data_IF_895706513197
#
_entry.id   IF_895706513197
#
_cell.length_a   1.000
_cell.length_b   1.000
_cell.length_c   1.000
_cell.angle_alpha   90.00
_cell.angle_beta   90.00
_cell.angle_gamma   90.00
#
_symmetry.space_group_name_H-M   'P 1'
#
loop_
_entity.id
_entity.type
_entity.pdbx_description
1 polymer ?
#
# COMPACT_ATOMS: atom_id res chain seq x y z
N UNK A 1 5.64 -5.91 4.31
CA UNK A 1 5.84 -5.20 3.22
C UNK A 1 4.30 -5.08 3.12
N UNK A 2 4.07 -3.57 2.50
CA UNK A 2 3.32 -3.32 1.98
C UNK A 2 3.59 -2.96 0.39
N UNK A 3 2.76 -2.99 -0.91
CA UNK A 3 2.59 -3.07 -2.12
C UNK A 3 1.00 -1.93 -2.49
N UNK A 4 1.25 -1.06 -3.11
CA UNK A 4 0.61 -0.01 -3.60
C UNK A 4 0.67 -0.08 -5.15
N UNK A 5 0.41 -1.10 -6.00
CA UNK A 5 -0.01 -1.21 -7.03
C UNK A 5 -1.02 0.05 -8.07
N UNK A 6 0.19 0.73 -9.15
CA UNK A 6 -0.90 0.77 -10.37
C UNK A 6 -0.34 0.82 -11.56
N UNK A 7 -0.91 1.08 -12.46
CA UNK A 7 -0.50 1.35 -13.66
C UNK A 7 1.33 1.39 -13.60
N UNK A 8 2.22 2.20 -13.08
CA UNK A 8 3.57 2.01 -13.67
C UNK A 8 4.07 0.79 -13.21
N UNK A 9 3.52 0.11 -11.92
CA UNK A 9 3.62 -1.14 -11.31
C UNK A 9 3.81 -2.38 -12.35
N UNK A 10 2.30 -2.27 -12.45
CA UNK A 10 1.92 -3.23 -13.76
C UNK A 10 2.76 -3.49 -14.57
N UNK A 11 3.20 -2.13 -15.56
CA UNK A 11 3.49 -2.15 -16.99
C UNK A 11 5.21 -2.88 -16.46
N UNK A 12 5.75 -1.98 -15.03
CA UNK A 12 7.35 -2.67 -14.92
C UNK A 12 7.30 -4.09 -14.45
N UNK A 13 5.98 -4.71 -13.90
CA UNK A 13 6.29 -5.76 -13.38
C UNK A 13 6.35 -7.09 -14.56
N UNK A 14 6.03 -6.24 -15.86
CA UNK A 14 5.19 -7.43 -17.68
C UNK A 14 7.50 -7.53 -17.55
N UNK A 15 8.09 -6.29 -17.84
CA UNK A 15 9.35 -6.65 -18.26
C UNK A 15 10.99 -6.75 -17.13
N UNK A 16 10.19 -6.64 -16.15
CA UNK A 16 11.09 -6.81 -14.56
C UNK A 16 10.68 -8.05 -13.67
N UNK A 17 11.35 -9.42 -13.68
CA UNK A 17 10.90 -10.54 -13.11
C UNK A 17 11.42 -10.17 -11.67
N UNK A 18 12.17 -9.72 -11.27
CA UNK A 18 12.72 -9.42 -9.85
C UNK A 18 11.64 -8.08 -9.48
N UNK A 19 11.27 -7.21 -9.58
CA UNK A 19 9.87 -6.27 -9.20
C UNK A 19 8.74 -6.89 -9.26
N UNK A 20 8.70 -7.90 -10.36
CA UNK A 20 7.41 -8.72 -10.30
C UNK A 20 7.26 -9.42 -8.81
N UNK A 21 8.28 -10.22 -8.46
CA UNK A 21 8.57 -11.08 -7.61
C UNK A 21 8.46 -10.28 -6.20
N UNK A 22 9.15 -8.82 -6.43
CA UNK A 22 8.96 -7.77 -5.22
C UNK A 22 7.28 -8.08 -4.90
N UNK A 23 6.82 -7.65 -5.73
CA UNK A 23 5.49 -6.97 -5.78
C UNK A 23 4.38 -8.33 -5.07
N UNK A 24 4.23 -9.61 -5.50
CA UNK A 24 4.28 -11.01 -5.24
C UNK A 24 4.30 -11.31 -4.20
N UNK A 25 5.53 -11.02 -3.30
CA UNK A 25 6.22 -11.59 -2.33
C UNK A 25 5.66 -10.49 -0.92
N UNK A 26 5.09 -9.52 -1.03
CA UNK A 26 4.66 -8.47 0.11
C UNK A 26 3.08 -9.00 0.47
N UNK A 27 3.39 -8.78 1.70
CA UNK A 27 2.20 -9.44 2.44
C UNK A 27 0.73 -8.96 2.57
N UNK A 28 0.84 -7.53 1.43
CA UNK A 28 -0.40 -7.02 1.07
C UNK A 28 -0.45 -5.84 0.00
N UNK A 29 -1.40 -5.89 -0.82
CA UNK A 29 -1.34 -5.34 -1.70
C UNK A 29 -2.08 -4.94 -2.09
N UNK A 30 -2.30 -3.46 -1.94
CA UNK A 30 -3.23 -2.61 -2.44
C UNK A 30 -3.76 -1.98 -3.80
N UNK A 31 -4.72 -2.14 -4.49
CA UNK A 31 -4.66 -1.53 -5.96
C UNK A 31 -4.94 0.11 -5.72
N UNK A 32 -3.69 0.68 -6.45
CA UNK A 32 -3.81 2.29 -6.43
C UNK A 32 -3.81 3.10 -7.92
N UNK A 33 -5.02 3.09 -8.34
CA UNK A 33 -5.46 3.27 -9.61
C UNK A 33 -6.30 3.29 -9.91
N UNK A 34 -7.12 4.06 -10.54
CA UNK A 34 -8.51 3.54 -11.15
C UNK A 34 -8.80 3.12 -12.28
N UNK A 35 -7.64 3.15 -13.56
CA UNK A 35 -7.56 2.30 -14.66
C UNK A 35 -6.87 0.83 -14.38
N UNK A 36 -6.37 0.19 -13.58
CA UNK A 36 -6.59 -1.09 -12.92
C UNK A 36 -8.12 -1.56 -11.83
N UNK A 37 -8.86 -1.01 -11.28
CA UNK A 37 -9.93 -1.26 -11.30
C UNK A 37 -10.96 -1.38 -12.40
N UNK A 38 -11.34 -0.29 -13.44
CA UNK A 38 -11.86 -0.47 -14.57
C UNK A 38 -11.35 -1.98 -15.39
N UNK A 39 -10.07 -1.93 -15.19
CA UNK A 39 -9.45 -3.46 -15.98
C UNK A 39 -10.11 -4.31 -15.02
N UNK A 40 -9.69 -5.13 -13.63
CA UNK A 40 -10.17 -5.78 -13.11
C UNK A 40 -11.77 -5.81 -13.24
N UNK A 41 -12.56 -4.50 -13.33
CA UNK A 41 -13.75 -4.79 -13.81
C UNK A 41 -14.34 -5.51 -14.94
N UNK A 42 -13.56 -5.21 -15.91
CA UNK A 42 -13.72 -5.86 -17.11
C UNK A 42 -13.39 -7.31 -17.34
N UNK A 43 -12.56 -7.78 -16.46
CA UNK A 43 -11.99 -8.81 -16.21
C UNK A 43 -12.74 -9.99 -15.19
N UNK A 44 -14.25 -9.40 -14.91
CA UNK A 44 -14.85 -9.77 -13.93
C UNK A 44 -13.99 -10.16 -12.42
N UNK A 45 -12.80 -9.42 -12.49
CA UNK A 45 -12.05 -9.85 -10.81
C UNK A 45 -12.99 -8.74 -9.47
N UNK A 46 -12.69 -9.30 -8.51
CA UNK A 46 -13.70 -8.69 -7.40
C UNK A 46 -13.30 -7.84 -6.38
N UNK A 47 -12.21 -6.89 -7.56
CA UNK A 47 -11.85 -5.73 -7.07
C UNK A 47 -12.49 -4.37 -6.77
N UNK A 48 -13.22 -4.13 -5.52
CA UNK A 48 -14.37 -3.50 -5.62
C UNK A 48 -13.72 -1.65 -5.64
N UNK A 49 -12.70 -1.31 -5.28
CA UNK A 49 -12.25 0.03 -5.01
C UNK A 49 -11.20 0.14 -5.01
N UNK A 50 -10.29 1.41 -5.17
CA UNK A 50 -9.13 1.97 -5.37
C UNK A 50 -8.86 2.19 -3.74
N UNK A 51 -7.52 1.69 -3.46
CA UNK A 51 -6.94 1.89 -2.10
C UNK A 51 -5.75 2.66 -2.79
N UNK A 52 -5.19 3.91 -2.55
CA UNK A 52 -4.07 4.67 -2.49
C UNK A 52 -2.72 4.58 -1.41
N UNK A 53 -1.91 4.41 -1.61
CA UNK A 53 -0.77 4.50 -0.57
C UNK A 53 -0.84 6.06 0.45
N UNK A 54 -1.57 7.06 -0.20
CA UNK A 54 -1.43 8.73 0.39
C UNK A 54 -3.20 8.35 1.10
N UNK A 55 -4.02 8.05 0.59
CA UNK A 55 -4.99 7.73 1.50
C UNK A 55 -5.73 6.92 2.21
N UNK A 56 -4.10 5.80 2.38
CA UNK A 56 -3.65 4.59 3.57
C UNK A 56 -3.22 5.64 4.85
N UNK A 57 -2.30 6.49 4.01
CA UNK A 57 -1.28 7.45 5.25
C UNK A 57 -2.28 8.25 5.73
N UNK A 58 -3.31 8.91 5.25
CA UNK A 58 -4.31 10.11 5.64
C UNK A 58 -5.05 9.50 6.59
N UNK A 59 -5.45 8.14 6.24
CA UNK A 59 -6.26 7.10 7.09
C UNK A 59 -5.75 6.81 8.33
N UNK A 60 -4.57 6.41 8.85
CA UNK A 60 -3.46 6.28 9.74
C UNK A 60 -3.33 7.26 10.36
N UNK A 61 -3.28 8.85 9.69
CA UNK A 61 -2.79 10.50 10.26
C UNK A 61 -4.01 10.33 11.70
N UNK A 62 -5.40 9.80 11.22
CA UNK A 62 -6.18 10.34 11.69
C UNK A 62 -6.89 9.67 12.78
N UNK A 63 -6.61 8.28 12.92
CA UNK A 63 -6.67 7.07 13.57
C UNK A 63 -6.00 7.86 15.40
N UNK A 64 -7.62 7.56 16.52
CA UNK A 64 -6.78 7.77 17.50
C UNK A 64 -5.84 6.30 17.97
N UNK A 65 -5.35 7.25 19.75
CA UNK A 65 -4.61 6.39 20.84
C UNK A 65 -2.65 6.86 20.08
N UNK A 66 -2.16 5.74 20.79
CA UNK A 66 -0.69 6.25 20.88
C UNK A 66 0.30 5.77 19.02
N UNK A 67 0.69 6.85 18.89
CA UNK A 67 1.28 7.42 17.49
C UNK A 67 1.57 5.97 16.67
N UNK A 68 1.68 5.64 15.43
CA UNK A 68 3.27 5.01 14.84
C UNK A 68 3.89 6.18 14.77
N UNK A 69 5.06 5.53 15.15
CA UNK A 69 6.45 6.57 14.71
C UNK A 69 7.09 6.15 13.25
N UNK A 70 6.89 6.85 12.65
CA UNK A 70 7.04 7.03 10.59
C UNK A 70 8.58 7.15 10.63
N UNK A 71 9.17 6.48 10.08
CA UNK A 71 10.66 6.85 9.04
C UNK A 71 10.36 7.28 7.78
N UNK A 72 11.43 8.24 7.27
CA UNK A 72 10.94 8.62 5.89
C UNK A 72 12.25 8.26 4.71
N UNK A 73 12.88 7.34 4.14
CA UNK A 73 13.83 6.39 3.96
C UNK A 73 13.92 7.12 2.07
N UNK A 74 14.57 8.48 1.64
CA UNK A 74 14.85 8.83 0.51
C UNK A 74 13.95 9.12 -0.05
N UNK A 75 13.57 10.19 -1.01
CA UNK A 75 12.79 11.16 -1.88
C UNK A 75 13.73 12.56 -2.36
N UNK A 76 13.52 13.34 -2.53
CA UNK A 76 14.37 14.73 -3.41
C UNK A 76 15.41 15.18 -2.12
N UNK A 77 16.20 15.46 -2.01
CA UNK A 77 17.10 16.30 -1.21
C UNK A 77 15.91 16.85 0.12
N UNK A 78 16.76 17.18 1.37
CA UNK A 78 15.57 17.42 2.47
C UNK A 78 14.22 16.73 2.54
N UNK A 79 13.45 15.81 1.66
CA UNK A 79 12.59 16.07 1.89
C UNK A 79 11.86 14.75 2.69
N UNK A 80 12.75 14.51 2.96
CA UNK A 80 12.68 12.61 4.36
C UNK A 80 12.33 13.36 5.57
N UNK A 81 13.36 14.23 5.58
CA UNK A 81 13.81 15.17 6.90
C UNK A 81 12.66 16.23 7.37
N UNK A 82 12.28 16.40 6.01
CA UNK A 82 11.13 17.82 6.24
C UNK A 82 9.60 16.75 6.46
N UNK A 83 9.40 15.66 6.20
CA UNK A 83 8.48 15.10 6.45
C UNK A 83 8.45 14.51 7.62
N UNK A 84 9.03 14.36 8.38
CA UNK A 84 9.44 13.51 9.56
C UNK A 84 8.91 15.08 10.60
N UNK A 85 9.94 16.11 10.72
CA UNK A 85 9.49 17.51 10.95
C UNK A 85 8.12 17.78 11.24
N UNK A 86 7.36 17.48 10.19
CA UNK A 86 6.57 18.31 9.46
C UNK A 86 5.55 17.44 9.89
N UNK A 87 5.13 16.22 10.15
CA UNK A 87 4.53 14.97 10.99
C UNK A 87 4.50 15.23 12.43
N UNK A 88 5.87 15.36 12.98
CA UNK A 88 6.22 15.36 14.55
C UNK A 88 5.40 16.65 14.98
N UNK A 89 5.48 17.73 14.01
CA UNK A 89 4.88 18.84 14.14
C UNK A 89 3.31 18.85 14.32
N UNK A 90 2.48 18.18 13.84
CA UNK A 90 1.08 17.63 13.18
C UNK A 90 0.50 16.98 14.05
N UNK A 91 1.54 15.89 14.51
CA UNK A 91 1.03 15.32 15.95
C UNK A 91 0.95 16.35 17.26
N UNK A 92 2.39 17.09 17.28
CA UNK A 92 2.25 17.60 18.50
C UNK A 92 0.93 19.09 18.64
N UNK A 93 0.62 19.23 17.52
CA UNK A 93 -0.83 19.90 17.38
C UNK A 93 -2.21 19.58 17.37
N UNK A 94 -2.09 18.54 17.67
CA UNK A 94 -3.15 17.34 17.74
C UNK A 94 -3.88 17.08 15.93
N UNK A 95 -3.38 17.72 14.81
CA UNK A 95 -3.69 17.25 13.58
C UNK A 95 -3.72 16.08 13.09
N UNK A 96 -2.43 15.68 13.71
CA UNK A 96 -1.69 13.93 12.70
C UNK A 96 -1.51 13.03 14.72
N UNK A 97 -3.09 12.64 15.57
CA UNK A 97 -3.12 11.76 16.18
C UNK A 97 -2.33 10.77 16.23
N UNK A 98 -2.52 9.77 15.06
CA UNK A 98 -1.74 8.92 14.66
C UNK A 98 -1.11 8.49 14.53
N UNK A 99 0.12 10.04 13.81
CA UNK A 99 1.24 9.25 12.77
C UNK A 99 1.98 10.28 13.70
N UNK A 100 3.15 10.13 14.20
CA UNK A 100 4.34 10.70 14.53
C UNK A 100 5.93 10.66 13.86
N UNK A 101 6.91 11.52 13.51
CA UNK A 101 7.97 11.64 12.99
C UNK A 101 9.08 11.20 13.41
N UNK A 102 9.81 9.66 13.36
CA UNK A 102 11.01 8.67 13.81
C UNK A 102 11.97 9.24 13.04
N UNK A 103 12.28 9.89 12.20
CA UNK A 103 13.42 10.20 11.45
C UNK A 103 13.14 10.55 9.90
N UNK A 104 14.00 11.31 9.24
CA UNK A 104 14.43 11.51 7.57
C UNK A 104 15.44 11.13 7.57
N UNK A 105 15.72 10.15 6.48
CA UNK A 105 17.13 9.42 5.92
C UNK A 105 17.33 9.85 5.11
N UNK A 106 18.33 10.20 4.45
CA UNK A 106 18.73 10.78 2.94
C UNK A 106 19.23 9.51 2.61
N UNK A 107 18.69 8.63 1.09
CA UNK A 107 19.30 7.58 0.53
C UNK A 107 20.44 8.16 -0.12
N UNK A 108 20.63 9.34 -1.07
CA UNK A 108 21.53 9.68 -1.76
C UNK A 108 21.44 8.96 -3.01
N UNK A 109 22.48 8.84 -4.23
CA UNK A 109 22.51 7.88 -5.68
C UNK A 109 22.95 6.84 -5.40
N UNK A 110 22.66 5.64 -5.77
CA UNK A 110 23.08 4.22 -5.54
C UNK A 110 22.09 3.44 -6.11
N UNK A 111 22.76 2.20 -6.37
CA UNK A 111 21.80 0.79 -6.84
C UNK A 111 21.15 0.52 -5.46
N UNK A 112 20.65 -0.68 -5.49
CA UNK A 112 19.90 -1.13 -4.37
C UNK A 112 20.91 -1.76 -3.06
N UNK A 113 22.19 -2.07 -3.69
CA UNK A 113 23.01 -2.47 -2.67
C UNK A 113 23.79 -1.57 -2.14
N UNK A 114 24.18 -0.32 -2.83
CA UNK A 114 25.03 0.63 -2.17
C UNK A 114 24.10 1.43 -1.13
N UNK A 115 22.58 0.99 -1.47
CA UNK A 115 21.91 1.76 -0.42
C UNK A 115 21.58 0.89 0.45
N UNK A 116 22.23 -0.36 0.66
CA UNK A 116 22.09 -1.18 1.97
C UNK A 116 23.26 -1.65 3.05
N UNK A 117 23.64 -0.62 2.87
CA UNK A 117 25.35 -0.47 3.67
C UNK A 117 24.70 -0.49 5.31
N UNK A 118 25.33 -1.17 6.01
CA UNK A 118 25.40 -1.19 7.43
C UNK A 118 24.85 0.26 8.61
N UNK A 119 25.55 1.03 8.01
CA UNK A 119 25.60 2.47 9.00
C UNK A 119 23.87 2.77 8.32
N UNK A 120 23.37 2.82 6.99
CA UNK A 120 21.92 3.08 6.56
C UNK A 120 21.15 2.43 7.24
N UNK A 121 21.11 1.23 7.60
CA UNK A 121 20.58 0.03 8.31
C UNK A 121 20.03 0.03 9.71
N UNK A 122 21.57 0.12 10.49
CA UNK A 122 21.34 0.61 11.68
C UNK A 122 21.13 1.65 11.90
N UNK A 123 21.39 3.06 11.12
CA UNK A 123 20.74 4.24 11.84
C UNK A 123 18.95 4.34 11.49
N UNK A 124 18.13 3.72 10.46
CA UNK A 124 16.76 3.52 10.34
C UNK A 124 16.37 2.58 11.76
N UNK A 125 17.16 0.99 11.58
CA UNK A 125 16.60 0.40 13.06
C UNK A 125 17.04 1.31 14.40
N UNK A 126 17.49 2.54 14.58
CA UNK A 126 17.95 2.85 15.97
C UNK A 126 16.56 4.17 15.96
N UNK A 127 16.45 4.53 14.82
CA UNK A 127 15.08 5.32 14.64
C UNK A 127 13.83 5.13 15.75
N UNK A 128 13.89 3.37 15.99
CA UNK A 128 12.98 3.05 16.77
C UNK A 128 11.18 3.34 16.01
N UNK A 129 11.45 3.03 15.01
CA UNK A 129 10.02 3.15 13.85
C UNK A 129 9.29 2.21 13.46
N UNK A 130 8.14 2.57 13.51
CA UNK A 130 6.81 1.53 13.64
C UNK A 130 6.86 1.53 12.15
N UNK A 131 6.73 2.45 11.07
CA UNK A 131 6.28 2.63 9.68
C UNK A 131 7.78 3.03 9.33
N UNK A 132 8.56 2.18 8.15
CA UNK A 132 9.29 2.57 7.06
C UNK A 132 8.73 2.70 6.02
N UNK A 133 8.46 4.49 5.31
CA UNK A 133 8.27 4.82 4.07
C UNK A 133 9.25 4.83 3.30
N UNK A 134 9.59 4.11 2.26
CA UNK A 134 10.26 3.89 1.31
C UNK A 134 10.16 5.06 0.16
N UNK A 135 10.99 5.92 -0.56
CA UNK A 135 10.83 6.56 -1.76
C UNK A 135 12.12 7.21 -2.45
N UNK A 136 12.24 5.24 -3.06
CA UNK A 136 13.35 5.35 -3.96
C UNK A 136 13.16 4.90 -5.40
N UNK A 137 11.76 5.20 -5.61
CA UNK A 137 11.68 5.34 -7.11
C UNK A 137 10.66 3.39 -6.68
N UNK A 138 9.51 3.14 -7.75
CA UNK A 138 8.75 1.96 -7.67
C UNK A 138 9.50 0.80 -7.67
N UNK A 139 10.40 0.74 -8.74
CA UNK A 139 11.32 -0.52 -8.97
C UNK A 139 12.54 -0.71 -7.62
N UNK A 140 13.25 0.32 -7.74
CA UNK A 140 14.18 1.08 -6.46
C UNK A 140 13.82 -0.16 -4.97
N UNK A 141 12.33 0.87 -5.21
CA UNK A 141 11.93 1.13 -3.72
C UNK A 141 11.76 -0.40 -3.44
N UNK A 142 10.69 -0.85 -3.69
CA UNK A 142 9.99 -2.75 -3.68
C UNK A 142 11.50 -3.32 -3.81
N UNK A 143 12.82 -3.22 -4.37
CA UNK A 143 13.52 -4.36 -4.51
C UNK A 143 14.72 -3.96 -3.30
N UNK A 144 14.87 -2.79 -2.61
CA UNK A 144 15.45 -2.31 -1.51
C UNK A 144 14.76 -2.85 -0.41
N UNK A 145 13.41 -2.44 -0.44
CA UNK A 145 12.74 -3.13 1.20
C UNK A 145 12.54 -4.40 0.84
N UNK A 146 12.28 -5.17 -0.08
CA UNK A 146 12.52 -6.95 -0.32
C UNK A 146 13.90 -7.38 0.36
N UNK A 147 15.11 -6.94 -0.11
CA UNK A 147 16.18 -7.10 0.40
C UNK A 147 16.61 -6.80 1.65
N UNK A 148 15.87 -5.70 2.51
CA UNK A 148 16.44 -5.45 3.46
C UNK A 148 15.30 -5.80 4.92
N UNK A 149 14.31 -6.48 4.13
CA UNK A 149 13.32 -6.34 5.04
C UNK A 149 13.71 -7.65 6.45
N UNK A 150 14.34 -8.92 6.34
CA UNK A 150 14.86 -9.37 7.30
C UNK A 150 16.02 -8.52 8.27
N UNK A 151 16.34 -7.35 7.90
CA UNK A 151 17.45 -6.88 8.57
C UNK A 151 16.55 -5.69 9.33
N UNK A 152 15.48 -5.18 8.61
CA UNK A 152 14.93 -4.05 9.47
C UNK A 152 13.81 -4.84 10.34
N UNK A 153 13.94 -3.26 11.76
CA UNK A 153 13.12 -3.76 12.95
C UNK A 153 11.66 -3.12 12.72
N UNK A 154 11.82 -2.02 11.73
CA UNK A 154 9.94 -1.33 11.50
C UNK A 154 9.08 -2.54 11.04
N UNK A 155 8.29 -3.16 11.46
CA UNK A 155 7.22 -3.86 11.59
C UNK A 155 6.34 -3.62 10.07
N UNK A 156 6.17 -2.39 9.47
CA UNK A 156 5.33 -1.65 8.60
C UNK A 156 6.63 -1.28 7.86
N UNK A 157 6.77 -1.67 6.31
CA UNK A 157 7.49 -1.35 5.25
C UNK A 157 6.99 -0.96 3.96
N UNK A 158 6.87 0.15 3.28
CA UNK A 158 5.82 0.13 2.15
C UNK A 158 6.79 1.24 1.63
N UNK A 159 6.73 0.98 0.58
CA UNK A 159 7.13 2.22 -1.18
C UNK A 159 6.02 3.00 -1.17
N UNK A 160 6.35 4.45 -0.69
CA UNK A 160 5.15 5.30 -0.98
C UNK A 160 5.61 6.58 -1.49
N UNK A 161 6.25 6.89 -2.39
CA UNK A 161 7.33 7.87 -2.86
C UNK A 161 6.54 8.79 -3.24
N UNK A 162 5.11 9.11 -3.52
CA UNK A 162 4.42 10.48 -3.32
C UNK A 162 4.23 11.01 -2.17
N UNK A 163 4.39 10.72 -1.07
CA UNK A 163 3.65 10.07 1.01
C UNK A 163 4.82 11.29 0.80
N UNK A 164 5.97 11.25 0.58
CA UNK A 164 7.09 11.88 1.07
C UNK A 164 7.37 13.42 0.85
N UNK A 165 6.58 13.35 -0.21
CA UNK A 165 6.80 15.27 -0.88
C UNK A 165 5.04 15.62 -0.49
N UNK A 166 4.52 14.89 0.21
CA UNK A 166 3.01 15.56 0.48
C UNK A 166 2.85 15.68 1.86
N UNK A 167 4.07 15.16 2.35
CA UNK A 167 3.96 15.14 3.93
C UNK A 167 4.98 16.38 4.44
N UNK A 168 5.67 15.86 3.38
CA UNK A 168 6.74 17.82 3.40
C UNK A 168 6.42 19.01 3.38
N UNK A 169 5.09 18.79 2.22
CA UNK A 169 3.97 20.22 2.22
C UNK A 169 4.83 20.27 0.59
N UNK A 170 5.91 19.94 0.08
CA UNK A 170 6.08 20.12 -1.11
C UNK A 170 5.49 20.02 -2.28
N UNK A 171 4.47 18.86 -2.28
CA UNK A 171 3.21 19.02 -3.05
C UNK A 171 1.79 18.71 -2.32
N UNK A 172 1.06 19.42 -2.95
CA UNK A 172 -0.25 19.39 -3.13
C UNK A 172 -1.16 18.01 -3.29
N UNK A 173 -1.83 16.97 -2.44
CA UNK A 173 -2.90 16.71 -2.96
C UNK A 173 -3.98 17.05 -3.65
N UNK A 174 -4.60 15.87 -4.68
CA UNK A 174 -6.07 15.96 -5.41
C UNK A 174 -6.83 16.32 -4.58
N UNK A 175 -7.49 17.65 -5.56
CA UNK A 175 -9.03 18.38 -4.32
C UNK A 175 -9.92 16.76 -4.52
N UNK A 176 -10.66 16.55 -3.44
CA UNK A 176 -11.55 15.28 -3.32
C UNK A 176 -12.52 14.94 -4.43
N UNK A 177 -12.78 15.75 -5.05
CA UNK A 177 -13.48 15.88 -6.45
C UNK A 177 -12.74 14.86 -7.00
N UNK A 178 -11.44 15.56 -7.51
CA UNK A 178 -10.86 14.53 -8.67
C UNK A 178 -10.24 13.63 -8.36
N UNK A 179 -10.15 13.01 -6.88
CA UNK A 179 -10.06 11.73 -6.24
C UNK A 179 -10.84 10.97 -6.56
N UNK A 180 -12.27 11.64 -6.20
CA UNK A 180 -13.35 10.33 -6.29
C UNK A 180 -13.66 10.37 -7.90
N UNK A 181 -13.87 11.23 -8.71
CA UNK A 181 -14.04 10.77 -10.58
C UNK A 181 -12.63 10.11 -10.90
N UNK A 182 -11.45 9.66 -10.22
CA UNK A 182 -10.60 8.89 -10.49
C UNK A 182 -9.57 10.09 -11.96
N UNK A 183 -9.51 11.33 -12.17
CA UNK A 183 -8.98 12.01 -12.80
C UNK A 183 -7.11 12.71 -11.98
N UNK A 184 -7.13 12.19 -10.52
CA UNK A 184 -6.09 12.60 -9.92
C UNK A 184 -4.80 12.28 -10.60
N UNK A 185 -4.63 11.49 -11.84
CA UNK A 185 -3.48 11.68 -12.53
C UNK A 185 -3.24 12.80 -13.51
N UNK A 186 -4.73 13.16 -14.00
CA UNK A 186 -4.56 14.88 -14.48
C UNK A 186 -3.97 16.09 -13.70
N UNK A 187 -4.43 15.51 -12.43
CA UNK A 187 -3.91 16.64 -11.36
C UNK A 187 -2.56 16.88 -11.02
N UNK A 188 -2.02 15.60 -11.14
CA UNK A 188 -0.51 15.44 -11.11
C UNK A 188 0.31 15.54 -12.15
N UNK A 189 -0.72 15.68 -13.78
CA UNK A 189 -0.01 16.46 -14.50
C UNK A 189 0.47 17.78 -14.65
N UNK A 190 -0.96 17.95 -14.00
CA UNK A 190 -1.01 19.85 -14.14
C UNK A 190 -0.05 20.53 -13.18
N UNK A 191 0.33 19.63 -11.92
CA UNK A 191 1.17 20.01 -10.79
C UNK A 191 2.78 19.61 -10.87
N UNK A 192 2.68 18.95 -11.79
CA UNK A 192 4.44 17.89 -12.02
C UNK A 192 4.37 17.79 -13.40
N UNK A 193 4.44 18.58 -14.35
CA UNK A 193 4.70 18.70 -15.69
C UNK A 193 5.25 17.34 -16.30
N UNK A 194 6.65 17.41 -15.91
CA UNK A 194 7.56 16.59 -16.59
C UNK A 194 7.44 15.06 -15.77
N UNK A 195 5.74 14.52 -15.35
CA UNK A 195 5.42 13.44 -15.14
C UNK A 195 4.39 12.63 -16.41
N UNK A 196 4.28 13.89 -17.36
CA UNK A 196 3.59 13.53 -18.87
C UNK A 196 3.80 12.82 -19.19
N UNK A 197 5.70 12.02 -19.45
CA UNK A 197 5.91 11.67 -20.62
C UNK A 197 5.90 10.00 -19.94
N UNK A 198 5.85 9.69 -18.39
CA UNK A 198 5.47 8.64 -18.18
C UNK A 198 4.70 7.85 -17.80
N UNK A 199 3.58 9.21 -17.75
CA UNK A 199 1.69 8.63 -17.85
C UNK A 199 1.69 8.10 -19.49
N UNK A 200 2.29 9.10 -20.53
CA UNK A 200 1.89 8.77 -21.54
C UNK A 200 2.57 7.30 -22.04
N UNK A 201 3.85 6.77 -21.56
CA UNK A 201 4.54 5.80 -21.73
C UNK A 201 3.74 4.74 -21.27
N UNK A 202 3.53 4.86 -19.94
CA UNK A 202 2.71 4.00 -19.04
C UNK A 202 1.56 3.50 -19.88
N UNK A 203 0.60 4.16 -20.48
CA UNK A 203 -1.12 4.12 -20.76
C UNK A 203 -0.62 3.68 -22.19
N UNK A 204 0.43 4.32 -22.88
CA UNK A 204 0.67 3.12 -24.36
C UNK A 204 0.98 1.59 -23.98
N UNK A 205 1.59 1.32 -23.00
CA UNK A 205 1.97 0.00 -22.59
C UNK A 205 0.68 -0.58 -22.03
N UNK A 206 0.22 0.13 -21.38
CA UNK A 206 -1.41 -0.17 -21.16
C UNK A 206 -2.42 -0.91 -22.29
N UNK A 207 -2.57 0.51 -23.03
CA UNK A 207 -3.42 -0.11 -24.48
C UNK A 207 -2.82 -1.44 -24.82
N UNK A 208 -1.52 -1.84 -25.41
CA UNK A 208 -0.69 -2.42 -25.98
C UNK A 208 -1.80 -3.56 -25.04
N UNK A 209 -1.51 -4.09 -23.81
CA UNK A 209 -1.62 -5.44 -23.09
C UNK A 209 -3.39 -5.32 -23.12
N UNK A 210 -4.23 -4.67 -23.17
CA UNK A 210 -5.30 -4.51 -23.29
C UNK A 210 -6.02 -5.07 -24.58
N UNK A 211 -5.45 -4.60 -25.65
CA UNK A 211 -5.60 -5.25 -26.99
C UNK A 211 -4.88 -7.18 -27.03
N UNK A 212 -3.72 -6.85 -26.66
CA UNK A 212 -2.65 -8.11 -26.51
C UNK A 212 -3.85 -9.13 -25.31
N UNK A 213 -3.95 -8.91 -24.73
CA UNK A 213 -4.18 -10.11 -23.57
C UNK A 213 -5.12 -10.12 -23.10
N UNK A 214 -5.93 -8.63 -22.70
CA UNK A 214 -6.97 -8.56 -21.91
C UNK A 214 -8.61 -8.76 -22.77
N UNK A 215 -8.53 -8.02 -23.86
CA UNK A 215 -9.34 -8.36 -24.88
C UNK A 215 -9.91 -9.67 -25.34
N UNK A 216 -8.66 -10.43 -25.90
CA UNK A 216 -9.07 -11.71 -26.28
C UNK A 216 -9.24 -12.72 -24.83
N UNK A 217 -8.63 -11.93 -23.67
CA UNK A 217 -9.26 -12.96 -22.55
C UNK A 217 -10.47 -12.56 -22.07
N UNK A 218 -11.13 -11.54 -22.49
CA UNK A 218 -12.62 -11.18 -22.31
C UNK A 218 -13.27 -11.54 -23.08
N UNK A 219 -13.08 -11.51 -24.33
CA UNK A 219 -13.78 -12.46 -25.32
C UNK A 219 -14.13 -13.94 -25.68
N UNK A 220 -12.94 -14.30 -25.57
CA UNK A 220 -12.66 -16.17 -25.29
C UNK A 220 -12.53 -16.68 -24.11
N UNK A 221 -12.14 -16.06 -23.26
CA UNK A 221 -12.06 -16.47 -21.80
C UNK A 221 -13.44 -17.23 -21.04
N UNK A 222 -13.98 -17.71 -19.89
CA UNK A 222 -14.71 -18.44 -19.51
C UNK A 222 -14.97 -16.79 -18.43
N UNK A 223 -16.22 -16.18 -17.93
CA UNK A 223 -16.23 -15.29 -17.17
C UNK A 223 -16.81 -16.22 -15.77
N UNK A 224 -15.74 -15.63 -14.94
CA UNK A 224 -15.91 -16.38 -13.36
C UNK A 224 -17.33 -16.33 -13.37
N UNK A 225 -18.01 -16.95 -12.86
CA UNK A 225 -19.21 -16.97 -11.85
C UNK A 225 -18.90 -15.88 -10.69
N UNK A 226 -19.79 -14.80 -10.96
CA UNK A 226 -20.04 -13.70 -10.20
C UNK A 226 -20.11 -13.90 -8.88
N UNK A 227 -19.21 -13.25 -8.08
CA UNK A 227 -19.26 -13.87 -6.29
C UNK A 227 -20.40 -13.44 -6.18
N UNK A 228 -21.32 -13.63 -5.53
CA UNK A 228 -22.87 -13.51 -4.81
C UNK A 228 -22.43 -12.06 -4.34
N UNK A 229 -23.59 -11.35 -3.49
CA UNK A 229 -23.86 -9.96 -3.47
C UNK A 229 -23.45 -9.65 -2.00
N UNK A 230 -23.33 -8.87 -1.57
CA UNK A 230 -23.20 -8.29 -0.27
C UNK A 230 -23.53 -8.84 1.34
N UNK A 231 -22.66 -10.17 1.55
CA UNK A 231 -23.18 -10.66 2.52
C UNK A 231 -22.21 -10.04 3.93
N UNK A 232 -22.92 -9.77 4.70
CA UNK A 232 -22.38 -8.71 6.05
C UNK A 232 -20.74 -9.29 6.89
N UNK A 233 -19.89 -8.64 7.09
CA UNK A 233 -18.86 -9.12 7.59
C UNK A 233 -19.15 -10.32 9.02
N UNK A 234 -18.65 -11.12 8.53
CA UNK A 234 -19.01 -12.26 9.92
C UNK A 234 -17.36 -12.65 11.20
N UNK A 235 -17.42 -12.09 12.10
CA UNK A 235 -16.18 -11.98 12.94
C UNK A 235 -16.32 -13.64 13.49
N UNK A 236 -15.50 -14.25 13.33
CA UNK A 236 -15.82 -16.06 13.83
C UNK A 236 -14.38 -16.15 14.64
N UNK A 237 -14.90 -16.48 15.81
CA UNK A 237 -13.50 -16.97 16.97
C UNK A 237 -13.60 -18.66 17.05
N UNK A 238 -11.87 -19.28 16.66
CA UNK A 238 -11.67 -20.42 16.60
C UNK A 238 -10.09 -20.12 17.30
N UNK A 239 -10.06 -21.05 18.81
CA UNK A 239 -8.54 -21.16 18.87
C UNK A 239 -7.65 -20.14 19.25
N UNK A 240 -8.39 -19.23 19.48
CA UNK A 240 -7.01 -17.43 19.95
C UNK A 240 -7.31 -17.13 19.34
N UNK A 241 -7.64 -17.27 17.80
CA UNK A 241 -7.52 -16.58 16.62
C UNK A 241 -9.02 -16.04 16.03
N UNK A 242 -8.69 -15.01 15.63
CA UNK A 242 -10.16 -14.17 15.49
C UNK A 242 -10.23 -14.41 13.42
N UNK A 243 -10.96 -14.94 13.05
CA UNK A 243 -11.05 -15.18 11.68
C UNK A 243 -11.47 -13.62 11.05
N UNK A 244 -11.64 -13.04 10.34
CA UNK A 244 -12.04 -11.88 9.51
C UNK A 244 -12.77 -12.39 8.38
N UNK A 245 -14.32 -12.03 8.03
CA UNK A 245 -14.95 -12.59 6.61
C UNK A 245 -15.54 -11.38 6.22
N UNK A 246 -15.58 -11.79 4.82
CA UNK A 246 -16.26 -10.31 4.08
C UNK A 246 -15.94 -9.04 3.30
N UNK A 247 -16.60 -7.78 3.76
CA UNK A 247 -15.78 -6.81 3.09
C UNK A 247 -15.65 -5.79 3.94
N UNK A 248 -14.64 -5.22 3.79
CA UNK A 248 -14.09 -4.19 4.77
C UNK A 248 -15.08 -2.91 4.12
N UNK A 249 -14.89 -2.16 5.23
CA UNK A 249 -16.01 -1.24 6.19
C UNK A 249 -15.96 -0.70 7.06
N UNK A 250 -17.39 -0.27 7.47
CA UNK A 250 -17.93 0.75 8.94
C UNK A 250 -17.77 -0.37 9.95
N UNK A 251 -18.47 -1.47 9.59
CA UNK A 251 -18.72 -2.46 10.27
C UNK A 251 -17.73 -3.22 10.92
N UNK A 252 -16.85 -3.83 9.86
CA UNK A 252 -15.75 -4.23 10.14
C UNK A 252 -14.78 -2.87 11.36
N UNK A 253 -14.27 -2.37 11.00
CA UNK A 253 -13.61 -1.35 11.60
C UNK A 253 -14.48 -1.10 13.03
N UNK A 254 -15.47 -1.03 13.09
CA UNK A 254 -16.57 -1.06 14.67
C UNK A 254 -16.04 -2.46 15.26
N UNK A 255 -15.78 -3.94 14.53
CA UNK A 255 -15.67 -4.96 14.72
C UNK A 255 -13.97 -5.32 15.39
N UNK A 256 -13.09 -4.68 14.56
CA UNK A 256 -11.74 -4.43 14.67
C UNK A 256 -11.73 -3.65 16.52
N UNK A 257 -12.22 -2.44 16.43
CA UNK A 257 -11.87 -1.26 17.37
C UNK A 257 -12.83 -2.19 18.79
N UNK A 258 -13.91 -2.74 18.56
CA UNK A 258 -14.14 -3.61 19.98
C UNK A 258 -13.14 -4.75 20.03
N UNK A 259 -12.57 -5.36 19.45
CA UNK A 259 -11.69 -6.27 20.00
C UNK A 259 -10.68 -6.49 20.52
N UNK A 260 -9.83 -5.25 19.76
CA UNK A 260 -8.40 -4.75 20.32
C UNK A 260 -9.07 -4.38 21.79
N UNK A 261 -10.01 -4.05 21.78
CA UNK A 261 -9.76 -3.73 23.42
C UNK A 261 -9.94 -4.53 24.33
N UNK A 262 -10.36 -5.80 24.14
CA UNK A 262 -10.33 -6.95 24.87
C UNK A 262 -9.51 -7.81 24.33
N UNK A 263 -8.64 -7.76 23.71
CA UNK A 263 -7.61 -8.95 23.13
C UNK A 263 -6.26 -8.64 23.39
N UNK A 264 -5.90 -9.86 24.01
CA UNK A 264 -4.44 -9.78 24.20
C UNK A 264 -3.78 -10.06 23.11
N UNK A 265 -2.29 -10.96 23.15
CA UNK A 265 -1.86 -11.12 21.76
C UNK A 265 -2.46 -12.36 20.43
N UNK A 266 -3.42 -11.48 19.63
CA UNK A 266 -4.57 -12.07 19.10
C UNK A 266 -4.19 -12.67 17.71
N UNK A 267 -3.88 -13.68 16.88
CA UNK A 267 -4.01 -13.79 15.37
C UNK A 267 -5.27 -13.35 14.48
N UNK A 268 -5.17 -12.84 13.66
CA UNK A 268 -6.34 -12.44 12.74
C UNK A 268 -6.01 -13.32 11.62
N UNK A 269 -6.85 -14.23 11.42
CA UNK A 269 -6.92 -14.81 9.87
C UNK A 269 -7.81 -13.95 8.57
N UNK A 270 -6.83 -13.50 7.86
CA UNK A 270 -7.66 -12.57 6.63
C UNK A 270 -8.14 -13.37 5.44
N UNK A 271 -7.73 -14.94 5.59
CA UNK A 271 -8.52 -15.78 4.52
C UNK A 271 -9.39 -15.74 3.86
N UNK A 272 -10.39 -15.04 4.22
CA UNK A 272 -11.80 -14.90 3.77
C UNK A 272 -12.29 -13.47 3.87
N UNK A 273 -11.55 -12.36 3.86
CA UNK A 273 -11.70 -11.13 3.75
C UNK A 273 -11.81 -11.27 1.95
N UNK A 274 -12.91 -10.28 1.30
CA UNK A 274 -12.82 -10.32 0.09
C UNK A 274 -12.47 -9.17 -0.48
N UNK A 275 -12.60 -7.63 0.49
CA UNK A 275 -12.30 -6.51 -0.17
C UNK A 275 -11.28 -5.90 1.32
N UNK A 276 -10.88 -4.69 1.35
CA UNK A 276 -10.11 -3.66 2.22
C UNK A 276 -10.30 -2.33 1.44
N UNK A 277 -11.15 -1.18 2.59
CA UNK A 277 -10.97 -0.06 2.19
C UNK A 277 -10.07 0.44 2.83
N UNK A 278 -9.20 1.68 2.15
CA UNK A 278 -8.16 2.13 3.07
C UNK A 278 -8.38 2.28 4.22
N UNK A 279 -9.77 3.23 4.87
CA UNK A 279 -9.63 3.03 6.08
C UNK A 279 -9.74 1.66 7.16
N UNK A 280 -10.10 0.42 6.57
CA UNK A 280 -10.17 -0.72 7.09
C UNK A 280 -8.75 -1.05 7.32
N UNK A 281 -7.98 -1.06 6.29
CA UNK A 281 -6.75 -1.40 6.35
C UNK A 281 -5.33 -0.48 7.61
N UNK A 282 -6.25 0.66 7.76
CA UNK A 282 -5.57 1.31 8.42
C UNK A 282 -5.53 1.12 10.15
N UNK A 283 -6.88 0.67 10.45
CA UNK A 283 -7.49 0.08 11.72
C UNK A 283 -6.97 -1.28 11.81
N UNK A 284 -6.33 -1.95 10.50
CA UNK A 284 -5.57 -3.10 10.70
C UNK A 284 -4.32 -3.20 10.65
N UNK A 285 -3.56 -2.54 10.33
CA UNK A 285 -2.22 -2.04 10.27
C UNK A 285 -1.64 -1.91 11.93
N UNK A 286 -2.98 -1.03 12.60
CA UNK A 286 -2.77 -0.29 13.99
C UNK A 286 -3.28 -0.51 15.05
N UNK A 287 -2.45 -1.52 15.75
CA UNK A 287 -3.54 -1.78 17.51
C UNK A 287 -3.51 -0.36 18.15
N UNK A 288 -4.55 -0.56 18.96
CA UNK A 288 -4.55 0.65 19.83
C UNK A 288 -3.54 0.84 21.08
N UNK A 289 -2.91 0.03 21.20
CA UNK A 289 -1.52 -0.14 22.14
C UNK A 289 -0.06 -0.15 21.43
N UNK A 290 0.01 -0.47 20.35
CA UNK A 290 1.20 -0.88 19.59
C UNK A 290 0.88 -1.31 17.71
N UNK A 291 1.83 -1.16 17.22
CA UNK A 291 1.73 -1.27 15.39
C UNK A 291 1.74 -3.22 15.49
N UNK A 292 0.76 -3.37 14.62
CA UNK A 292 0.60 -4.87 14.07
C UNK A 292 1.78 -5.30 13.61
N UNK A 293 1.96 -6.41 14.42
CA UNK A 293 3.29 -6.91 13.09
C UNK A 293 2.18 -8.02 12.04
N UNK A 294 3.01 -8.14 11.02
CA UNK A 294 2.50 -9.11 9.82
C UNK A 294 2.50 -10.71 10.47
N UNK A 295 3.44 -10.82 11.26
CA UNK A 295 3.29 -12.10 12.49
C UNK A 295 1.63 -11.98 12.48
N UNK A 296 1.38 -11.30 13.12
CA UNK A 296 -0.42 -11.36 13.58
C UNK A 296 -1.15 -11.74 12.89
N UNK A 297 -0.57 -10.88 11.31
CA UNK A 297 -1.99 -11.37 10.61
C UNK A 297 -1.63 -13.19 9.37
N UNK A 298 -2.70 -13.45 8.99
CA UNK A 298 -2.42 -14.81 8.00
C UNK A 298 -3.47 -13.59 6.56
N UNK A 299 -2.41 -13.25 6.05
CA UNK A 299 -3.13 -12.41 4.77
C UNK A 299 -3.76 -13.13 4.07
N UNK A 300 -4.91 -13.24 3.14
CA UNK A 300 -5.45 -13.36 2.37
C UNK A 300 -4.91 -14.75 1.02
N UNK A 301 -4.63 -15.76 1.31
CA UNK A 301 -4.13 -16.57 0.42
C UNK A 301 -5.19 -16.54 -0.78
N UNK A 302 -5.91 -16.11 -1.24
CA UNK A 302 -6.49 -16.11 -2.36
C UNK A 302 -5.97 -14.75 -2.87
N UNK A 303 -5.61 -13.65 -2.21
CA UNK A 303 -5.35 -12.46 -2.59
C UNK A 303 -4.03 -12.63 -3.53
N UNK A 304 -3.07 -13.73 -2.48
CA UNK A 304 -1.86 -13.92 -3.27
C UNK A 304 -2.49 -14.87 -4.34
N UNK A 305 -2.71 -15.48 -4.36
CA UNK A 305 -2.97 -16.71 -5.00
C UNK A 305 -3.75 -16.55 -6.69
N UNK A 306 -4.98 -15.43 -6.30
CA UNK A 306 -5.64 -14.64 -7.59
C UNK A 306 -5.11 -13.46 -8.15
N UNK A 307 -4.25 -12.56 -7.53
CA UNK A 307 -3.34 -12.33 -8.56
C UNK A 307 -2.03 -12.66 -8.82
N UNK A 308 -1.34 -13.67 -8.33
CA UNK A 308 -0.47 -14.68 -8.34
C UNK A 308 -0.85 -15.47 -10.11
N UNK A 309 -2.24 -16.02 -10.06
CA UNK A 309 -2.81 -16.81 -11.01
C UNK A 309 -3.22 -15.96 -12.15
N UNK A 310 -3.64 -14.99 -12.27
CA UNK A 310 -3.97 -14.14 -12.82
C UNK A 310 -3.30 -13.05 -13.90
N UNK A 311 -2.27 -12.64 -12.79
CA UNK A 311 -1.13 -11.81 -13.44
C UNK A 311 -0.31 -12.76 -14.00
N UNK A 312 -0.13 -14.02 -13.69
CA UNK A 312 0.71 -15.12 -14.61
C UNK A 312 -0.30 -15.22 -15.94
N UNK A 313 -1.64 -15.80 -16.11
CA UNK A 313 -2.37 -15.75 -17.37
C UNK A 313 -2.28 -14.14 -18.02
N UNK A 314 -1.71 -13.10 -17.39
CA UNK A 314 -1.58 -11.59 -17.94
C UNK A 314 -0.07 -11.55 -18.12
N UNK A 315 0.54 -12.51 -18.10
CA UNK A 315 2.09 -12.15 -17.78
C UNK A 315 2.76 -13.58 -18.78
N UNK A 316 2.44 -14.81 -18.80
CA UNK A 316 2.66 -15.29 -19.91
C UNK A 316 1.87 -15.46 -21.19
#
# INVERSE_FOLDING_TARGET
>A
MLSTVNVNFLIAAQSAPEFRRSVLESDLVLVDGQPLIWLARLLGLPLPERVAGSDLFEDLQRLPGPPLKVAFFGGPPGAAEEASAQLTEQHAKGLSPGLTGAGGFAAGFGDVDSLSDEATLAALNASGADFLVVALGAVKGQAWALRNRARLRAPLISHLGAVVNFTAGRLSRAPVWARRVGIEWLWRIATEPGIWRRYMNDGRQLVGLLIAQVIPLWLFGSRPAGGSPHARGALGIRDGSYKLQGDGGPAMRQALRGLDKVAGPCHWDLSALRSLDAATAAVLLRRPDRPRKWSELTPPTHWRARLQLRLNHLLD
#
